data_IF_928961962589
#
_entry.id   IF_928961962589
#
_cell.length_a   1.000
_cell.length_b   1.000
_cell.length_c   1.000
_cell.angle_alpha   90.00
_cell.angle_beta   90.00
_cell.angle_gamma   90.00
#
_symmetry.space_group_name_H-M   'P 1'
#
loop_
_entity.id
_entity.type
_entity.pdbx_description
1 polymer ?
#
# COMPACT_ATOMS: atom_id res chain seq x y z
N UNK A 1 -19.81 32.09 12.93
CA UNK A 1 -18.55 32.33 12.06
C UNK A 1 -18.04 30.63 11.91
N UNK A 2 -18.61 30.09 10.44
CA UNK A 2 -17.69 28.45 10.51
C UNK A 2 -16.26 29.02 10.77
N UNK A 3 -15.68 28.19 11.02
CA UNK A 3 -13.96 27.82 11.21
C UNK A 3 -13.44 27.08 10.58
N UNK A 4 -13.10 27.84 9.14
CA UNK A 4 -12.99 27.43 8.20
C UNK A 4 -11.43 25.90 8.76
N UNK A 5 -11.40 24.96 9.19
CA UNK A 5 -11.08 23.89 8.85
C UNK A 5 -9.45 23.74 8.37
N UNK A 6 -8.32 24.41 9.32
CA UNK A 6 -7.16 24.25 8.06
C UNK A 6 -7.13 22.86 7.50
N UNK A 7 -6.59 22.62 6.28
CA UNK A 7 -5.88 21.51 5.65
C UNK A 7 -5.19 21.12 6.09
N UNK A 8 -5.02 20.00 6.10
CA UNK A 8 -2.84 19.25 6.74
C UNK A 8 -2.69 18.88 4.94
N UNK A 9 -1.30 19.27 4.84
CA UNK A 9 -0.61 18.89 3.60
C UNK A 9 -0.87 17.63 2.97
N UNK A 10 -1.79 16.91 3.20
CA UNK A 10 -2.38 15.90 2.14
C UNK A 10 -3.35 16.28 1.69
N UNK A 11 -4.37 16.85 2.58
CA UNK A 11 -5.37 17.58 1.72
C UNK A 11 -5.71 18.39 1.14
N UNK A 12 -4.00 19.57 1.47
CA UNK A 12 -3.94 20.14 0.02
C UNK A 12 -3.78 20.22 -0.68
N UNK A 13 -2.93 18.57 -1.07
CA UNK A 13 -2.15 18.31 -2.24
C UNK A 13 -3.52 17.57 -2.89
N UNK A 14 -4.38 16.60 -2.26
CA UNK A 14 -5.46 16.50 -2.84
C UNK A 14 -6.46 17.29 -3.68
N UNK A 15 -7.01 18.65 -2.86
CA UNK A 15 -7.42 19.39 -3.35
C UNK A 15 -7.06 20.43 -4.67
N UNK A 16 -5.64 20.42 -4.54
CA UNK A 16 -4.62 20.42 -5.51
C UNK A 16 -4.85 19.59 -7.00
N UNK A 17 -4.64 18.58 -6.39
CA UNK A 17 -4.87 17.34 -7.69
C UNK A 17 -6.46 17.85 -8.48
N UNK A 18 -7.04 17.86 -7.50
CA UNK A 18 -8.79 17.43 -7.83
C UNK A 18 -8.85 18.86 -8.65
N UNK A 19 -7.99 20.28 -8.11
CA UNK A 19 -8.52 21.40 -9.58
C UNK A 19 -8.00 21.16 -10.90
N UNK A 20 -6.78 20.44 -10.26
CA UNK A 20 -6.28 20.20 -11.65
C UNK A 20 -6.58 19.13 -12.67
N UNK A 21 -7.96 18.53 -12.36
CA UNK A 21 -8.38 17.40 -13.15
C UNK A 21 -7.73 16.31 -13.05
N UNK A 22 -6.42 16.55 -11.92
CA UNK A 22 -5.92 14.93 -12.58
C UNK A 22 -6.70 13.77 -11.79
N UNK A 23 -5.99 12.46 -12.81
CA UNK A 23 -6.56 10.85 -12.44
C UNK A 23 -7.74 11.08 -12.93
N UNK A 24 -8.96 11.87 -13.66
CA UNK A 24 -10.01 11.76 -13.60
C UNK A 24 -10.80 12.57 -12.22
N UNK A 25 -10.53 12.70 -11.72
CA UNK A 25 -10.95 13.31 -10.31
C UNK A 25 -11.23 11.93 -9.36
N UNK A 26 -10.97 11.14 -9.70
CA UNK A 26 -10.96 9.99 -8.45
C UNK A 26 -9.78 9.82 -7.64
N UNK A 27 -10.54 9.69 -6.27
CA UNK A 27 -9.40 9.48 -5.35
C UNK A 27 -9.36 7.76 -4.83
N UNK A 28 -8.29 7.19 -5.27
CA UNK A 28 -7.58 5.69 -4.95
C UNK A 28 -6.88 5.75 -3.52
N UNK A 29 -6.98 5.38 -2.78
CA UNK A 29 -6.33 5.00 -1.65
C UNK A 29 -6.09 3.22 -1.23
N UNK A 30 -4.51 3.17 -0.70
CA UNK A 30 -4.75 1.55 -0.14
C UNK A 30 -4.31 1.51 0.94
N UNK A 31 -4.46 0.45 1.95
CA UNK A 31 -4.14 -0.05 2.99
C UNK A 31 -3.85 -1.61 2.68
N UNK A 32 -1.72 -1.57 2.73
CA UNK A 32 -1.30 -3.26 2.32
C UNK A 32 -0.95 -3.44 3.02
N UNK A 33 -1.44 -3.94 4.78
CA UNK A 33 -1.48 -4.89 5.47
C UNK A 33 -0.59 -6.39 5.19
N UNK A 34 1.12 -6.56 5.64
CA UNK A 34 1.77 -7.62 5.81
C UNK A 34 1.05 -8.73 7.01
N UNK A 35 -0.10 -9.94 6.42
CA UNK A 35 -0.57 -10.61 7.14
C UNK A 35 0.52 -11.69 8.06
N UNK A 36 1.65 -11.14 8.70
CA UNK A 36 2.33 -11.50 9.76
C UNK A 36 2.45 -11.39 10.95
N UNK A 37 1.40 -10.51 11.83
CA UNK A 37 0.85 -10.25 12.86
C UNK A 37 -0.28 -9.54 13.27
N UNK A 38 -0.87 -9.17 14.67
CA UNK A 38 -1.70 -8.18 14.84
C UNK A 38 -1.54 -7.33 14.77
N UNK A 39 -2.22 -5.89 14.17
CA UNK A 39 -2.08 -4.57 13.95
C UNK A 39 -1.87 -3.97 15.67
N UNK A 40 -1.18 -2.68 15.67
CA UNK A 40 -0.96 -2.08 16.34
C UNK A 40 -1.47 -0.37 16.43
N UNK A 41 -1.18 0.86 17.13
CA UNK A 41 -1.86 1.78 17.13
C UNK A 41 -1.30 2.78 15.98
N UNK A 42 0.39 2.40 15.01
CA UNK A 42 0.85 2.66 13.89
C UNK A 42 -0.08 2.31 12.99
N UNK A 43 -0.79 1.56 12.81
CA UNK A 43 -1.66 0.64 11.86
C UNK A 43 -2.70 1.22 11.50
N UNK A 44 -3.36 1.52 12.84
CA UNK A 44 -4.78 2.14 12.84
C UNK A 44 -4.84 3.49 12.24
N UNK A 45 -3.60 4.12 12.83
CA UNK A 45 -3.26 5.24 12.36
C UNK A 45 -3.12 5.51 10.78
N UNK A 46 -2.26 4.69 10.05
CA UNK A 46 -2.69 4.25 8.32
C UNK A 46 -4.11 4.08 8.22
N UNK A 47 -4.73 3.51 8.97
CA UNK A 47 -5.92 2.74 8.28
C UNK A 47 -7.20 4.02 8.19
N UNK A 48 -6.95 4.89 9.36
CA UNK A 48 -7.80 5.72 9.03
C UNK A 48 -7.42 7.16 8.53
N UNK A 49 -6.13 6.89 8.06
CA UNK A 49 -5.91 8.03 7.10
C UNK A 49 -6.14 8.03 5.56
N UNK A 50 -5.98 6.36 5.32
CA UNK A 50 -6.04 6.16 4.42
C UNK A 50 -7.83 5.71 3.85
N UNK A 51 -8.31 5.09 4.43
CA UNK A 51 -9.81 4.83 4.09
C UNK A 51 -10.74 6.11 4.93
N UNK A 52 -9.83 7.39 5.69
CA UNK A 52 -10.85 8.34 6.22
C UNK A 52 -10.64 9.60 4.71
N UNK A 53 -9.53 9.55 4.25
CA UNK A 53 -9.38 10.14 2.74
C UNK A 53 -10.27 9.99 1.89
N UNK A 54 -10.43 8.72 1.29
CA UNK A 54 -11.21 7.84 0.19
C UNK A 54 -12.46 8.57 0.80
N UNK A 55 -13.03 8.37 2.16
CA UNK A 55 -14.63 8.54 2.72
C UNK A 55 -14.76 10.24 2.65
N UNK A 56 -13.68 11.01 2.73
CA UNK A 56 -14.48 12.16 2.46
C UNK A 56 -14.32 12.72 1.41
N UNK A 57 -13.44 12.15 0.04
CA UNK A 57 -13.65 12.47 -1.14
C UNK A 57 -14.62 11.69 -2.18
N UNK A 58 -15.29 11.20 -1.82
CA UNK A 58 -16.19 9.75 -2.55
C UNK A 58 -15.60 9.12 -3.15
N UNK A 59 -14.23 8.93 -2.40
CA UNK A 59 -13.07 7.95 -3.51
C UNK A 59 -12.86 6.40 -2.73
N UNK A 60 -12.32 5.52 -2.87
CA UNK A 60 -12.33 4.17 -2.70
C UNK A 60 -10.59 3.66 -2.04
N UNK A 61 -10.65 3.04 -0.99
CA UNK A 61 -9.56 2.44 -0.52
C UNK A 61 -9.81 0.92 -0.51
N UNK A 62 -8.07 0.43 -1.30
CA UNK A 62 -8.01 -0.83 -1.63
C UNK A 62 -7.46 -1.56 -0.07
N UNK A 63 -8.62 -2.97 0.22
CA UNK A 63 -7.51 -3.18 1.48
C UNK A 63 -6.70 -4.39 0.76
N UNK A 64 -5.13 -4.46 0.47
CA UNK A 64 -4.54 -5.21 -0.39
C UNK A 64 -3.39 -5.97 0.64
N UNK A 65 -3.50 -7.41 0.59
CA UNK A 65 -2.76 -8.13 1.74
C UNK A 65 -1.38 -8.11 0.65
N UNK A 66 -0.28 -7.60 1.61
CA UNK A 66 1.27 -8.01 1.14
C UNK A 66 1.61 -9.28 1.65
N UNK A 67 0.79 -10.12 0.56
CA UNK A 67 1.16 -11.94 1.69
C UNK A 67 2.38 -12.71 0.55
N UNK A 68 3.43 -11.83 0.18
CA UNK A 68 4.79 -11.99 0.02
C UNK A 68 5.61 -13.27 0.44
N UNK A 69 5.39 -13.69 1.64
CA UNK A 69 6.35 -14.15 2.35
C UNK A 69 5.30 -15.34 3.13
N UNK A 70 5.38 -16.82 2.47
CA UNK A 70 4.66 -17.59 2.84
C UNK A 70 4.83 -18.35 4.16
N UNK A 71 6.36 -18.00 4.46
CA UNK A 71 6.84 -18.83 5.70
C UNK A 71 6.19 -17.89 7.40
N UNK A 72 5.92 -16.63 7.30
CA UNK A 72 5.56 -15.80 8.26
C UNK A 72 3.99 -15.20 7.89
N UNK A 73 3.16 -15.59 7.38
CA UNK A 73 1.85 -15.31 7.06
C UNK A 73 0.97 -16.27 7.00
N UNK A 74 -0.33 -16.08 8.28
CA UNK A 74 -1.37 -17.10 8.20
C UNK A 74 -3.02 -16.35 8.33
N UNK A 75 -3.44 -16.69 8.04
CA UNK A 75 -4.86 -16.63 7.67
C UNK A 75 -5.60 -15.99 9.05
N UNK A 76 -5.47 -16.23 10.24
CA UNK A 76 -6.05 -15.52 11.26
C UNK A 76 -5.68 -14.26 11.24
N UNK A 77 -4.40 -13.93 10.37
CA UNK A 77 -3.92 -12.30 10.92
C UNK A 77 -4.96 -11.82 9.83
N UNK A 78 -4.92 -12.52 8.98
CA UNK A 78 -5.89 -11.82 7.76
C UNK A 78 -7.28 -11.57 8.22
N UNK A 79 -7.78 -12.13 8.61
CA UNK A 79 -9.05 -12.64 9.93
C UNK A 79 -9.19 -11.32 10.63
N UNK A 80 -7.88 -11.29 11.45
CA UNK A 80 -7.90 -10.27 12.56
C UNK A 80 -8.01 -8.48 12.30
N UNK A 81 -7.04 -8.18 11.29
CA UNK A 81 -7.09 -6.90 10.25
C UNK A 81 -8.20 -6.87 9.51
N UNK A 82 -8.84 -7.81 9.15
CA UNK A 82 -9.86 -7.61 8.26
C UNK A 82 -11.19 -6.92 9.69
N UNK A 83 -11.22 -7.51 11.11
CA UNK A 83 -11.72 -7.65 11.95
C UNK A 83 -11.32 -6.19 12.80
N UNK A 84 -10.30 -5.63 12.47
CA UNK A 84 -9.93 -4.39 13.55
C UNK A 84 -10.22 -3.20 11.95
N UNK A 85 -10.29 -3.51 10.61
CA UNK A 85 -10.70 -2.53 10.20
C UNK A 85 -12.04 -1.92 9.97
N UNK A 86 -13.21 -3.20 10.26
CA UNK A 86 -13.94 -3.12 10.39
C UNK A 86 -14.87 -2.13 11.85
N UNK A 87 -13.89 -2.94 13.20
CA UNK A 87 -13.98 -2.09 14.00
C UNK A 87 -13.61 -0.63 14.25
N UNK A 88 -12.64 -0.34 13.53
CA UNK A 88 -12.89 1.36 13.15
C UNK A 88 -13.39 2.17 12.52
N UNK A 89 -14.52 1.27 12.17
CA UNK A 89 -15.35 2.07 11.32
C UNK A 89 -15.71 2.26 9.67
N UNK A 90 -14.65 1.20 9.08
CA UNK A 90 -14.19 0.82 7.90
C UNK A 90 -14.82 -0.05 7.39
N UNK A 91 -14.68 0.24 5.41
CA UNK A 91 -15.30 -1.04 5.08
C UNK A 91 -14.56 -1.27 3.86
N UNK A 92 -14.15 -2.00 2.67
CA UNK A 92 -13.28 -1.67 1.69
C UNK A 92 -14.39 -2.46 0.24
N UNK A 93 -15.32 -2.41 0.65
CA UNK A 93 -16.40 -3.13 -0.21
C UNK A 93 -15.83 -4.74 -0.49
N UNK A 94 -16.00 -4.71 -2.01
CA UNK A 94 -15.65 -5.38 -2.93
C UNK A 94 -13.75 -5.49 -3.17
N UNK A 95 -13.33 -4.46 -3.12
CA UNK A 95 -11.91 -4.04 -3.01
C UNK A 95 -10.45 -5.21 -1.75
N UNK A 96 -10.74 -5.91 -2.33
CA UNK A 96 -10.07 -6.91 -1.31
C UNK A 96 -8.65 -7.49 -2.65
N UNK A 97 -7.68 -7.58 -2.19
CA UNK A 97 -6.48 -8.03 -3.18
C UNK A 97 -5.86 -8.78 -2.38
N UNK A 98 -4.86 -9.67 -2.89
CA UNK A 98 -3.76 -10.31 -2.53
C UNK A 98 -3.09 -10.42 -3.42
N UNK A 99 -1.29 -9.70 -2.72
CA UNK A 99 -0.36 -9.56 -4.03
C UNK A 99 0.46 -11.27 -4.50
N UNK A 100 -0.29 -12.32 -3.92
CA UNK A 100 0.05 -13.72 -4.10
C UNK A 100 -0.73 -13.75 -5.58
N UNK A 101 -1.69 -13.30 -5.57
CA UNK A 101 -2.59 -13.22 -6.97
C UNK A 101 -2.38 -12.92 -8.07
N UNK A 102 -0.96 -12.05 -8.16
CA UNK A 102 -0.56 -11.65 -9.08
C UNK A 102 1.21 -11.83 -9.02
N UNK A 103 1.70 -12.99 -8.65
CA UNK A 103 2.99 -13.24 -8.96
C UNK A 103 3.18 -13.83 -10.63
N UNK A 104 2.38 -14.59 -11.29
CA UNK A 104 2.48 -14.82 -12.82
C UNK A 104 2.80 -13.66 -13.25
N UNK A 105 1.84 -12.63 -13.19
CA UNK A 105 2.05 -11.65 -13.80
C UNK A 105 3.10 -10.57 -13.53
N UNK A 106 3.60 -10.78 -12.37
CA UNK A 106 4.48 -9.47 -11.86
C UNK A 106 6.06 -10.41 -12.60
N UNK A 107 6.41 -11.55 -12.58
CA UNK A 107 7.45 -12.16 -13.33
C UNK A 107 7.31 -12.00 -14.57
N UNK A 108 6.06 -11.98 -14.94
CA UNK A 108 5.99 -11.33 -16.82
C UNK A 108 6.35 -9.96 -17.07
N UNK A 109 6.02 -9.02 -15.87
CA UNK A 109 6.55 -7.63 -16.31
C UNK A 109 8.07 -7.54 -15.65
N UNK A 110 8.93 -8.42 -14.72
CA UNK A 110 10.68 -8.57 -14.73
C UNK A 110 11.21 -9.22 -16.07
N UNK A 111 10.50 -9.90 -16.54
CA UNK A 111 10.80 -10.33 -18.14
C UNK A 111 11.01 -9.58 -18.92
N UNK A 112 9.94 -8.67 -19.20
CA UNK A 112 9.86 -7.65 -20.12
C UNK A 112 10.57 -6.55 -19.89
N UNK A 113 11.23 -6.06 -18.72
CA UNK A 113 11.98 -5.02 -17.85
C UNK A 113 13.29 -5.68 -18.47
N UNK A 114 14.09 -6.70 -18.15
CA UNK A 114 15.26 -7.98 -18.92
C UNK A 114 14.88 -7.50 -20.77
N UNK A 115 13.94 -7.52 -21.11
CA UNK A 115 14.19 -8.30 -22.32
C UNK A 115 14.13 -6.47 -23.05
N UNK A 116 13.82 -5.71 -22.40
CA UNK A 116 13.82 -3.45 -22.74
C UNK A 116 15.51 -3.26 -22.01
N UNK A 117 16.19 -4.14 -22.00
CA UNK A 117 17.40 -3.73 -21.17
C UNK A 117 17.02 -3.05 -19.92
N UNK A 118 15.97 -2.85 -19.45
CA UNK A 118 16.34 -1.79 -17.76
C UNK A 118 15.84 -2.74 -17.18
N UNK A 119 16.11 -3.64 -16.94
CA UNK A 119 16.50 -5.00 -15.84
C UNK A 119 17.32 -5.88 -15.95
N UNK A 120 18.33 -6.44 -15.15
CA UNK A 120 19.13 -7.75 -15.36
C UNK A 120 19.29 -8.25 -14.58
N UNK A 121 19.53 -9.69 -14.65
CA UNK A 121 19.67 -10.92 -13.59
C UNK A 121 20.88 -10.73 -13.11
N UNK A 122 20.94 -10.61 -11.12
CA UNK A 122 21.84 -10.13 -10.67
C UNK A 122 22.42 -12.04 -10.39
N UNK A 123 23.48 -12.57 -9.81
CA UNK A 123 24.38 -13.90 -9.43
C UNK A 123 24.97 -13.89 -8.44
N UNK A 124 25.05 -12.67 -7.61
CA UNK A 124 25.87 -12.31 -6.54
C UNK A 124 24.82 -13.05 -5.47
N UNK A 125 25.79 -13.83 -4.60
CA UNK A 125 25.21 -14.10 -3.23
C UNK A 125 24.50 -12.81 -2.35
N UNK A 126 24.11 -12.99 -1.63
CA UNK A 126 23.61 -12.10 -0.30
C UNK A 126 24.78 -11.36 0.43
N UNK A 127 26.07 -12.42 0.45
CA UNK A 127 27.68 -11.49 1.35
C UNK A 127 27.83 -10.65 0.52
N UNK A 128 27.68 -10.57 -1.24
CA UNK A 128 28.86 -10.14 -1.69
C UNK A 128 27.91 -9.19 -1.99
N UNK A 129 26.49 -8.93 -1.92
CA UNK A 129 24.94 -7.85 -1.86
C UNK A 129 25.38 -6.96 -0.96
N UNK A 130 25.75 -7.54 0.17
CA UNK A 130 25.49 -6.82 1.75
C UNK A 130 26.94 -6.00 1.45
N UNK A 131 28.36 -6.58 0.89
CA UNK A 131 29.35 -5.89 0.99
C UNK A 131 29.45 -5.21 -0.33
N UNK A 132 28.93 -4.97 -1.26
CA UNK A 132 29.01 -4.27 -2.23
C UNK A 132 28.06 -2.83 -1.59
N UNK A 133 27.06 -3.04 -1.33
CA UNK A 133 26.01 -1.76 -0.99
C UNK A 133 26.41 -1.13 -0.16
N UNK A 134 27.34 -1.23 0.67
CA UNK A 134 28.05 0.40 1.46
C UNK A 134 27.17 -0.22 2.47
N UNK A 135 27.36 1.77 2.89
CA UNK A 135 27.11 2.21 4.19
C UNK A 135 26.75 3.56 3.80
N UNK A 136 25.48 4.33 4.85
CA UNK A 136 25.29 5.81 4.24
C UNK A 136 26.71 6.83 4.46
N UNK A 137 27.68 6.26 4.62
CA UNK A 137 28.85 7.46 4.46
C UNK A 137 30.06 6.36 3.77
N UNK A 138 29.95 5.72 3.01
CA UNK A 138 30.71 5.15 2.21
C UNK A 138 30.10 4.33 0.65
#
# INVERSE_FOLDING_TARGET
MEQTKSLNFIEEKIKADLAAGKFGGAIHTRFPPEPNGYLHIGHAKAICLNFGIAKANGGVCNLRFDDTNPTKEETKYVDAIKQDVKWLGFNWGDKEYYTSDYFETLYGYAVKLIEKGLAYVDHQTPEQIAEQKGTPTR
#
